data_IF_640747453002
#
_entry.id   IF_640747453002
#
_cell.length_a   1.000
_cell.length_b   1.000
_cell.length_c   1.000
_cell.angle_alpha   90.00
_cell.angle_beta   90.00
_cell.angle_gamma   90.00
#
_symmetry.space_group_name_H-M   'P 1'
#
loop_
_entity.id
_entity.type
_entity.pdbx_description
1 polymer ?
#
# COMPACT_ATOMS: atom_id res chain seq x y z
N UNK A 1 -2.96 -18.44 10.72
CA UNK A 1 -2.56 -18.69 9.33
C UNK A 1 -1.22 -18.86 9.15
N UNK A 2 -0.73 -19.46 8.22
CA UNK A 2 0.88 -19.35 7.59
C UNK A 2 1.32 -17.70 7.48
N UNK A 3 2.49 -17.84 6.90
CA UNK A 3 3.05 -16.55 6.34
C UNK A 3 2.66 -16.14 5.24
N UNK A 4 2.74 -17.14 4.36
CA UNK A 4 2.54 -16.89 3.18
C UNK A 4 0.99 -17.04 2.73
N UNK A 5 0.22 -17.51 3.65
CA UNK A 5 -1.03 -17.67 3.28
C UNK A 5 -1.57 -16.43 4.11
N UNK A 6 -0.91 -15.58 5.09
CA UNK A 6 -1.38 -14.31 5.57
C UNK A 6 -1.29 -13.19 4.32
N UNK A 7 0.09 -13.29 3.34
CA UNK A 7 0.39 -12.19 2.78
C UNK A 7 -0.27 -12.61 1.34
N UNK A 8 -1.21 -14.05 1.12
CA UNK A 8 -1.86 -13.88 -0.04
C UNK A 8 -3.14 -13.81 0.51
N UNK A 9 -4.00 -13.88 1.60
CA UNK A 9 -5.30 -13.15 2.21
C UNK A 9 -4.97 -11.67 2.21
N UNK A 10 -4.00 -10.61 2.62
CA UNK A 10 -3.79 -9.53 2.70
C UNK A 10 -3.55 -9.09 0.78
N UNK A 11 -3.21 -9.95 -0.46
CA UNK A 11 -3.13 -9.73 -1.79
C UNK A 11 -4.47 -9.71 -1.84
N UNK A 12 -5.10 -10.63 -1.69
CA UNK A 12 -6.54 -10.63 -2.07
C UNK A 12 -7.77 -9.98 -1.73
N UNK A 13 -7.41 -9.20 -0.73
CA UNK A 13 -8.35 -8.36 -0.12
C UNK A 13 -7.78 -7.02 -0.67
N UNK A 14 -6.67 -6.62 -0.95
CA UNK A 14 -6.39 -5.39 -2.18
C UNK A 14 -6.86 -5.15 -3.42
N UNK A 15 -7.07 -7.10 -4.02
CA UNK A 15 -8.11 -7.19 -5.28
C UNK A 15 -9.14 -6.88 -5.35
N UNK A 16 -9.91 -7.78 -4.04
CA UNK A 16 -11.16 -7.49 -3.84
C UNK A 16 -12.01 -6.36 -3.29
N UNK A 17 -11.21 -6.00 -2.15
CA UNK A 17 -11.94 -4.38 -1.94
C UNK A 17 -11.60 -2.63 -3.02
N UNK A 18 -10.59 -2.95 -3.53
CA UNK A 18 -10.12 -1.77 -4.18
C UNK A 18 -10.66 -1.93 -5.31
N UNK A 19 -10.41 -3.32 -6.46
CA UNK A 19 -10.41 -3.93 -7.49
C UNK A 19 -9.21 -3.64 -8.22
N UNK A 20 -8.00 -3.75 -7.37
CA UNK A 20 -6.65 -3.72 -7.98
C UNK A 20 -6.33 -4.73 -9.03
N UNK A 21 -5.62 -4.47 -10.17
CA UNK A 21 -4.88 -5.31 -10.86
C UNK A 21 -4.20 -6.53 -10.10
N UNK A 22 -3.89 -7.55 -9.92
CA UNK A 22 -3.16 -8.26 -9.68
C UNK A 22 -1.97 -8.26 -9.12
N UNK A 23 -1.07 -7.78 -10.57
CA UNK A 23 0.52 -7.31 -10.09
C UNK A 23 0.31 -5.64 -9.87
N UNK A 24 -1.19 -5.32 -9.81
CA UNK A 24 -0.53 -4.11 -8.63
C UNK A 24 -0.70 -4.10 -7.20
N UNK A 25 -1.97 -5.23 -7.00
CA UNK A 25 -1.86 -6.11 -5.38
C UNK A 25 -0.74 -6.80 -4.79
N UNK A 26 0.05 -7.47 -5.67
CA UNK A 26 1.12 -8.43 -5.89
C UNK A 26 2.46 -7.23 -5.17
N UNK A 27 2.28 -6.26 -5.73
CA UNK A 27 3.44 -5.31 -5.80
C UNK A 27 3.35 -4.12 -5.03
N UNK A 28 1.86 -4.12 -4.02
CA UNK A 28 1.88 -3.20 -3.06
C UNK A 28 2.46 -3.95 -2.06
N UNK A 29 2.04 -5.57 -1.63
CA UNK A 29 2.32 -6.12 -0.64
C UNK A 29 3.94 -6.84 -0.21
N UNK A 30 4.70 -7.04 -2.11
CA UNK A 30 6.07 -7.05 -2.11
C UNK A 30 6.84 -5.24 -1.66
N UNK A 31 6.50 -4.47 -2.00
CA UNK A 31 6.90 -3.20 -1.54
C UNK A 31 6.92 -3.24 0.12
N UNK A 32 5.98 -3.46 0.60
CA UNK A 32 5.48 -3.36 1.85
C UNK A 32 6.80 -4.01 2.80
N UNK A 33 7.16 -5.83 2.21
CA UNK A 33 7.82 -6.54 2.74
C UNK A 33 9.03 -5.93 2.47
N UNK A 34 9.54 -5.43 1.47
CA UNK A 34 11.20 -4.58 1.10
C UNK A 34 11.01 -3.71 2.56
N UNK A 35 9.84 -2.99 2.81
CA UNK A 35 10.04 -1.94 3.97
C UNK A 35 9.60 -2.27 5.53
N UNK A 36 10.09 -3.57 5.34
CA UNK A 36 10.14 -4.35 6.69
C UNK A 36 8.35 -4.68 7.60
N UNK A 37 7.17 -4.50 6.94
CA UNK A 37 6.23 -3.98 7.17
C UNK A 37 5.93 -5.49 8.30
N UNK A 38 5.79 -6.42 7.54
CA UNK A 38 4.89 -7.66 7.86
C UNK A 38 6.22 -8.79 8.82
N UNK A 39 7.39 -7.61 9.70
CA UNK A 39 8.42 -8.46 10.49
C UNK A 39 8.10 -8.80 11.40
N UNK A 40 6.78 -8.05 11.72
CA UNK A 40 6.28 -8.60 13.20
C UNK A 40 5.45 -9.99 12.95
N UNK A 41 4.70 -10.31 11.87
CA UNK A 41 3.79 -10.77 11.26
C UNK A 41 4.58 -12.37 11.14
N UNK A 42 6.07 -12.17 10.78
CA UNK A 42 6.45 -13.40 10.38
C UNK A 42 6.89 -14.00 12.07
N UNK A 43 7.49 -12.77 13.07
CA UNK A 43 7.84 -13.50 14.34
C UNK A 43 6.68 -13.99 15.18
N UNK A 44 5.84 -13.37 14.74
CA UNK A 44 4.30 -13.41 15.99
C UNK A 44 3.53 -13.77 15.31
N UNK A 45 3.01 -15.51 14.85
CA UNK A 45 2.07 -16.03 14.43
C UNK A 45 0.62 -15.68 14.83
N UNK A 46 0.35 -14.98 16.07
CA UNK A 46 -1.07 -14.72 16.49
C UNK A 46 -1.51 -13.29 15.74
N UNK A 47 -0.60 -12.55 14.94
CA UNK A 47 -0.97 -12.08 14.42
C UNK A 47 -1.55 -12.11 13.15
N UNK A 48 -1.26 -13.28 12.79
CA UNK A 48 -2.07 -13.42 11.07
C UNK A 48 -3.02 -14.18 11.26
N UNK A 49 -3.85 -13.43 11.54
CA UNK A 49 -5.37 -13.75 11.48
C UNK A 49 -6.17 -12.91 9.78
N UNK A 50 -7.36 -13.04 9.63
CA UNK A 50 -8.21 -12.60 8.54
C UNK A 50 -8.27 -11.07 8.89
N UNK A 51 -8.73 -11.07 10.15
CA UNK A 51 -9.18 -9.75 11.17
C UNK A 51 -7.77 -8.41 10.91
N UNK A 52 -7.12 -8.93 10.57
CA UNK A 52 -5.72 -8.27 10.40
C UNK A 52 -5.32 -8.37 9.51
N UNK A 53 -5.36 -9.45 8.38
CA UNK A 53 -4.87 -9.13 6.81
C UNK A 53 -5.28 -8.01 6.41
N UNK A 54 -6.99 -8.04 6.67
CA UNK A 54 -8.13 -6.90 6.49
C UNK A 54 -7.46 -5.72 6.99
N UNK A 55 -6.92 -5.27 7.64
CA UNK A 55 -6.65 -4.19 8.43
C UNK A 55 -5.05 -3.47 7.65
N UNK A 56 -4.85 -4.86 7.38
CA UNK A 56 -2.89 -4.54 6.97
C UNK A 56 -3.74 -4.26 5.40
N UNK A 57 -4.48 -4.91 4.30
CA UNK A 57 -5.02 -4.13 3.45
C UNK A 57 -5.37 -2.75 3.41
N UNK A 58 -6.22 -2.31 4.23
CA UNK A 58 -6.93 -1.49 4.25
C UNK A 58 -5.80 -0.21 4.32
N UNK A 59 -4.81 0.08 5.19
CA UNK A 59 -3.48 0.44 5.64
C UNK A 59 -2.54 1.01 4.24
N UNK A 60 -1.97 -0.65 3.53
CA UNK A 60 -1.78 -0.50 3.02
C UNK A 60 -1.90 0.56 1.61
N UNK A 61 -3.48 0.48 1.10
CA UNK A 61 -3.90 1.20 0.08
C UNK A 61 -3.72 2.50 0.79
N UNK A 62 -4.42 2.84 1.86
CA UNK A 62 -4.42 4.14 2.85
C UNK A 62 -2.88 5.10 1.90
N UNK A 63 -1.61 3.87 2.38
CA UNK A 63 -0.84 5.05 2.08
C UNK A 63 0.05 5.09 1.11
N UNK A 64 -0.25 4.01 0.23
CA UNK A 64 -0.23 4.08 -1.58
C UNK A 64 -0.97 5.35 -2.03
N UNK A 65 -1.96 5.86 -1.62
CA UNK A 65 -3.01 6.72 -1.70
C UNK A 65 -2.24 8.46 -1.54
N UNK A 66 -1.81 8.37 -0.01
CA UNK A 66 -1.08 9.48 0.58
C UNK A 66 0.44 9.95 0.15
N UNK A 67 0.40 9.03 -0.57
CA UNK A 67 1.89 9.09 -1.44
C UNK A 67 1.84 9.57 -2.80
N UNK A 68 0.58 9.14 -3.36
CA UNK A 68 0.19 9.78 -5.19
C UNK A 68 0.25 10.83 -4.26
N UNK A 69 -0.89 11.51 -3.44
CA UNK A 69 -1.49 12.90 -3.35
C UNK A 69 -0.46 13.70 -2.74
N UNK A 70 0.55 13.38 -2.28
CA UNK A 70 1.41 13.84 -2.03
C UNK A 70 2.46 14.29 -2.98
N UNK A 71 2.73 13.30 -4.07
CA UNK A 71 3.55 13.50 -5.38
C UNK A 71 2.90 14.63 -5.89
N UNK A 72 1.74 14.37 -6.24
CA UNK A 72 0.78 15.26 -7.30
C UNK A 72 0.44 16.55 -6.39
N UNK A 73 0.49 17.00 -5.37
CA UNK A 73 0.64 18.17 -4.76
C UNK A 73 2.33 19.32 -5.11
N UNK A 74 3.05 17.91 -4.66
CA UNK A 74 4.71 18.31 -5.05
C UNK A 74 4.84 19.03 -6.41
N UNK A 75 4.18 18.32 -7.61
CA UNK A 75 4.47 18.43 -8.65
C UNK A 75 3.54 19.89 -9.44
N UNK A 76 3.02 19.98 -8.39
CA UNK A 76 1.66 21.22 -8.66
C UNK A 76 2.83 22.37 -8.45
N UNK A 77 3.16 22.43 -7.38
CA UNK A 77 3.53 23.40 -6.61
C UNK A 77 5.31 23.77 -7.43
N UNK A 78 5.85 22.70 -8.38
CA UNK A 78 6.93 22.35 -8.98
C UNK A 78 6.62 23.51 -10.11
N UNK A 79 5.65 23.46 -11.11
CA UNK A 79 5.09 23.71 -12.22
C UNK A 79 4.65 25.30 -12.00
N UNK A 80 3.77 25.47 -10.99
CA UNK A 80 3.36 26.80 -10.74
C UNK A 80 4.51 27.76 -10.19
N UNK A 81 5.61 27.63 -9.94
CA UNK A 81 7.04 28.33 -9.92
C UNK A 81 7.30 28.21 -11.16
N UNK A 82 7.11 27.48 -12.50
CA UNK A 82 7.83 27.72 -13.81
C UNK A 82 7.20 28.33 -14.89
N UNK A 83 5.84 28.78 -14.47
CA UNK A 83 4.61 29.67 -15.00
C UNK A 83 4.98 31.45 -15.45
N UNK A 84 5.62 31.65 -15.98
CA UNK A 84 5.88 33.19 -16.15
C UNK A 84 4.36 33.82 -15.68
N UNK A 85 4.58 35.22 -14.96
CA UNK A 85 3.55 36.10 -14.41
C UNK A 85 3.13 36.38 -15.78
N UNK A 86 1.44 36.40 -16.00
CA UNK A 86 0.80 36.83 -16.91
C UNK A 86 0.91 38.04 -16.86
N UNK A 87 1.49 38.57 -18.03
CA UNK A 87 1.04 39.81 -18.30
C UNK A 87 -0.15 40.73 -18.29
#
# INVERSE_FOLDING_TARGET
>A
MTYEEFLDEVTTLLHEIYDLDDAAAIKLVVDAQDAEYFVAHDNDPELRTPEQARKDAVALHEAKQNKVQTQKKQQQRVQQKKRPPRA
#
